data_IF_550168542309
#
_entry.id   IF_550168542309
#
_cell.length_a   1.000
_cell.length_b   1.000
_cell.length_c   1.000
_cell.angle_alpha   90.00
_cell.angle_beta   90.00
_cell.angle_gamma   90.00
#
_symmetry.space_group_name_H-M   'P 1'
#
loop_
_entity.id
_entity.type
_entity.pdbx_description
1 polymer ?
#
# COMPACT_ATOMS: atom_id res chain seq x y z
N UNK A 1 -45.34 14.03 37.86
CA UNK A 1 -44.35 14.57 37.09
C UNK A 1 -42.71 14.99 37.91
N UNK A 2 -42.33 13.67 38.15
CA UNK A 2 -40.93 13.63 38.95
C UNK A 2 -40.02 12.56 38.20
N UNK A 3 -40.12 12.20 36.80
CA UNK A 3 -39.53 10.81 36.75
C UNK A 3 -38.43 11.12 35.19
N UNK A 4 -37.99 12.03 35.03
CA UNK A 4 -37.12 12.14 33.61
C UNK A 4 -35.67 12.72 34.03
N UNK A 5 -35.61 13.08 35.33
CA UNK A 5 -33.76 13.59 35.74
C UNK A 5 -33.04 12.63 35.93
N UNK A 6 -33.42 11.45 36.66
CA UNK A 6 -32.70 10.19 37.26
C UNK A 6 -31.84 9.19 35.90
N UNK A 7 -32.49 9.79 34.81
CA UNK A 7 -32.14 8.72 33.34
C UNK A 7 -30.65 9.24 33.00
N UNK A 8 -30.43 10.49 32.87
CA UNK A 8 -29.39 11.63 32.39
C UNK A 8 -28.34 11.79 33.75
N UNK A 9 -27.87 11.42 34.92
CA UNK A 9 -27.00 11.21 35.50
C UNK A 9 -25.93 10.13 34.96
N UNK A 10 -26.22 8.94 35.05
CA UNK A 10 -25.03 8.12 34.33
C UNK A 10 -24.67 8.28 33.14
N UNK A 11 -25.17 9.04 32.18
CA UNK A 11 -24.90 9.53 30.75
C UNK A 11 -24.02 10.21 31.32
N UNK A 12 -24.16 11.82 32.38
CA UNK A 12 -23.48 13.27 32.98
C UNK A 12 -22.07 12.81 33.21
N UNK A 13 -22.93 11.61 34.08
CA UNK A 13 -21.20 11.25 34.77
C UNK A 13 -19.62 10.64 33.60
N UNK A 14 -20.75 9.91 32.83
CA UNK A 14 -20.05 9.16 31.79
C UNK A 14 -18.94 10.12 30.95
N UNK A 15 -19.94 11.26 30.36
CA UNK A 15 -19.42 12.77 29.76
C UNK A 15 -18.35 13.12 30.67
N UNK A 16 -18.59 13.46 32.21
CA UNK A 16 -17.77 13.91 32.95
C UNK A 16 -16.07 13.16 32.92
N UNK A 17 -16.31 11.76 33.10
CA UNK A 17 -15.04 10.68 32.88
C UNK A 17 -14.58 10.81 32.15
N UNK A 18 -15.66 10.23 30.21
CA UNK A 18 -15.04 10.15 29.67
C UNK A 18 -14.65 11.61 28.81
N UNK A 19 -15.45 12.57 28.97
CA UNK A 19 -15.82 13.79 27.97
C UNK A 19 -14.73 14.17 26.79
N UNK A 20 -13.33 14.46 27.64
CA UNK A 20 -12.12 14.83 26.78
C UNK A 20 -11.48 13.15 26.42
N UNK A 21 -11.64 12.27 26.60
CA UNK A 21 -11.14 11.12 25.92
C UNK A 21 -12.24 10.64 24.20
N UNK A 22 -13.39 11.55 24.80
CA UNK A 22 -14.63 11.42 23.35
C UNK A 22 -14.37 12.80 22.69
N UNK A 23 -13.64 13.54 23.23
CA UNK A 23 -13.44 14.78 22.21
C UNK A 23 -12.38 14.12 21.21
N UNK A 24 -12.46 13.75 19.90
CA UNK A 24 -10.84 14.36 20.06
C UNK A 24 -10.19 15.11 19.56
N UNK A 25 -9.20 15.69 20.32
CA UNK A 25 -8.70 16.91 20.22
C UNK A 25 -8.09 16.87 18.74
N UNK A 26 -9.02 17.87 17.73
CA UNK A 26 -9.12 17.77 16.47
C UNK A 26 -7.26 18.89 16.73
N UNK A 27 -6.45 17.96 16.13
CA UNK A 27 -5.19 19.11 16.19
C UNK A 27 -5.30 19.69 14.82
N UNK A 28 -5.68 20.62 14.50
CA UNK A 28 -5.97 21.09 13.06
C UNK A 28 -4.80 21.64 13.04
N UNK A 29 -3.81 20.93 12.37
CA UNK A 29 -2.18 21.19 12.17
C UNK A 29 -2.47 22.20 10.54
N UNK A 30 -2.31 23.33 10.92
CA UNK A 30 -2.25 24.42 9.50
C UNK A 30 -1.22 24.09 8.94
N UNK A 31 -0.97 23.80 7.32
CA UNK A 31 -0.33 23.95 6.21
C UNK A 31 0.58 25.08 6.15
N UNK A 32 2.40 25.04 6.69
CA UNK A 32 3.29 26.40 6.62
C UNK A 32 2.98 26.25 4.28
N UNK A 33 2.19 27.78 4.50
CA UNK A 33 2.40 28.19 3.43
C UNK A 33 3.17 28.67 2.67
N UNK A 34 4.58 29.23 3.56
CA UNK A 34 5.54 29.93 3.13
C UNK A 34 6.06 29.87 1.74
N UNK A 35 6.50 30.97 1.26
CA UNK A 35 7.45 30.47 0.03
C UNK A 35 8.81 29.47 0.15
N UNK A 36 9.48 29.13 1.41
CA UNK A 36 10.72 28.67 1.54
C UNK A 36 9.95 27.29 1.97
N UNK A 37 9.48 27.43 2.55
CA UNK A 37 8.97 25.62 3.26
C UNK A 37 8.27 25.03 2.11
N UNK A 38 7.50 25.41 0.88
CA UNK A 38 7.32 25.35 -0.62
C UNK A 38 8.39 24.59 -1.23
N UNK A 39 9.08 25.71 -1.56
CA UNK A 39 10.08 25.42 -2.18
C UNK A 39 11.25 24.56 -2.08
N UNK A 40 11.47 24.22 -0.13
CA UNK A 40 12.41 23.71 0.32
C UNK A 40 11.76 22.37 0.16
N UNK A 41 10.03 21.32 0.38
CA UNK A 41 9.17 20.58 0.39
C UNK A 41 9.37 20.41 -1.24
N UNK A 42 9.29 21.03 -2.66
CA UNK A 42 8.86 20.76 -3.87
C UNK A 42 10.17 20.61 -4.29
N UNK A 43 11.52 20.63 -3.94
CA UNK A 43 13.00 20.59 -4.10
C UNK A 43 13.33 19.04 -3.60
N UNK A 44 12.67 18.64 -2.68
CA UNK A 44 12.94 17.27 -1.95
C UNK A 44 12.63 16.24 -3.80
N UNK A 45 13.88 16.00 -3.89
CA UNK A 45 13.84 14.58 -4.57
C UNK A 45 12.60 13.31 -4.26
N UNK A 46 12.56 12.90 -5.27
CA UNK A 46 11.56 11.52 -4.19
C UNK A 46 12.24 10.67 -3.42
N UNK A 47 11.89 10.47 -2.50
CA UNK A 47 12.52 9.58 -1.30
C UNK A 47 12.77 8.28 -1.66
N UNK A 48 12.45 7.76 -2.58
CA UNK A 48 12.45 6.39 -3.14
C UNK A 48 12.44 6.11 -4.84
N UNK A 49 13.53 6.17 -5.26
CA UNK A 49 13.84 6.04 -6.60
C UNK A 49 13.52 4.45 -7.35
N UNK A 50 12.68 4.81 -8.34
CA UNK A 50 12.53 3.51 -8.85
C UNK A 50 13.63 2.60 -9.65
N UNK A 51 13.94 1.23 -9.24
CA UNK A 51 15.00 0.52 -10.08
C UNK A 51 14.70 0.82 -11.49
N UNK A 52 14.03 1.16 -11.95
CA UNK A 52 13.63 1.12 -13.53
C UNK A 52 13.70 2.42 -14.09
N UNK A 53 15.09 2.74 -14.41
CA UNK A 53 15.57 4.56 -14.68
C UNK A 53 14.58 5.13 -15.50
N UNK A 54 13.50 4.94 -16.43
CA UNK A 54 12.67 4.73 -17.58
C UNK A 54 11.58 5.31 -16.80
N UNK A 55 11.36 4.26 -15.47
CA UNK A 55 10.56 5.33 -14.98
C UNK A 55 10.39 6.13 -13.73
N UNK A 56 11.73 5.97 -13.60
CA UNK A 56 11.99 7.48 -12.39
C UNK A 56 12.24 8.36 -13.35
N UNK A 57 12.74 8.56 -14.57
CA UNK A 57 12.49 9.87 -15.58
C UNK A 57 11.37 9.92 -15.97
N UNK A 58 10.09 9.78 -15.58
CA UNK A 58 8.65 9.79 -15.82
C UNK A 58 7.66 10.59 -14.67
N UNK A 59 8.19 9.77 -13.57
CA UNK A 59 7.02 9.77 -12.40
C UNK A 59 8.03 9.83 -11.12
N UNK A 60 9.43 10.39 -11.52
CA UNK A 60 10.41 11.21 -10.56
C UNK A 60 10.42 9.72 -9.58
N UNK A 61 9.74 9.40 -9.02
CA UNK A 61 9.79 8.40 -7.79
C UNK A 61 8.65 8.46 -7.11
N UNK A 62 9.05 7.41 -5.49
CA UNK A 62 7.91 7.37 -4.52
C UNK A 62 8.22 8.48 -3.44
N UNK A 63 7.01 8.54 -2.86
CA UNK A 63 7.27 10.25 -1.65
C UNK A 63 5.84 9.24 -0.69
N UNK A 64 6.12 9.58 0.30
CA UNK A 64 5.18 9.23 1.50
C UNK A 64 3.42 10.22 1.00
N UNK A 65 2.47 9.25 1.32
CA UNK A 65 1.07 9.47 0.99
C UNK A 65 0.55 9.50 -0.14
N UNK A 66 1.65 8.83 -1.04
CA UNK A 66 1.20 8.16 -2.69
C UNK A 66 0.70 7.37 -2.56
N UNK A 67 -0.48 6.67 -3.18
CA UNK A 67 -1.26 5.81 -3.49
C UNK A 67 -0.59 5.16 -5.55
N UNK A 68 -0.20 4.61 -5.53
CA UNK A 68 0.29 4.15 -6.87
C UNK A 68 -0.89 2.60 -7.42
N UNK A 69 -1.36 2.93 -8.23
CA UNK A 69 -2.02 2.47 -9.02
C UNK A 69 -1.46 1.15 -9.75
N UNK A 70 -1.07 0.23 -9.53
CA UNK A 70 -0.53 -0.77 -11.16
C UNK A 70 -1.35 -1.72 -11.65
N UNK A 71 -1.94 -1.55 -13.20
CA UNK A 71 -2.70 -2.42 -13.39
C UNK A 71 -2.41 -3.16 -14.13
N UNK A 72 -2.15 -4.89 -14.50
CA UNK A 72 -1.81 -5.64 -15.40
C UNK A 72 -2.80 -6.71 -15.89
N UNK A 73 -2.30 -7.67 -16.76
CA UNK A 73 -3.19 -9.16 -16.99
C UNK A 73 -2.66 -9.84 -16.05
N UNK A 74 -3.76 -11.00 -15.89
CA UNK A 74 -3.12 -12.33 -15.40
C UNK A 74 -2.01 -12.46 -15.97
N UNK A 75 -0.81 -13.27 -15.25
CA UNK A 75 0.43 -13.65 -15.68
C UNK A 75 1.33 -12.90 -16.33
N UNK A 76 0.87 -11.29 -16.02
CA UNK A 76 1.69 -10.65 -17.02
C UNK A 76 3.34 -10.06 -15.87
N UNK A 77 3.62 -11.00 -14.91
CA UNK A 77 4.40 -10.97 -13.91
C UNK A 77 3.99 -9.54 -12.76
N UNK A 78 3.25 -9.22 -12.39
CA UNK A 78 2.76 -7.99 -11.55
C UNK A 78 4.18 -8.50 -10.03
N UNK A 79 3.39 -9.34 -9.42
CA UNK A 79 4.57 -9.95 -8.21
C UNK A 79 6.23 -10.35 -8.44
N UNK A 80 6.14 -10.41 -9.63
CA UNK A 80 7.70 -10.35 -10.18
C UNK A 80 8.13 -8.99 -10.17
N UNK A 81 7.55 -8.04 -10.62
CA UNK A 81 7.53 -6.60 -10.79
C UNK A 81 7.69 -5.87 -9.57
N UNK A 82 6.55 -5.96 -8.37
CA UNK A 82 7.18 -5.71 -7.02
C UNK A 82 8.11 -6.16 -6.72
N UNK A 83 8.65 -7.58 -6.53
CA UNK A 83 9.42 -7.92 -6.11
C UNK A 83 10.82 -7.39 -6.44
N UNK A 84 10.86 -7.14 -7.72
CA UNK A 84 12.14 -6.67 -8.30
C UNK A 84 12.77 -5.28 -8.04
N UNK A 85 11.16 -4.20 -7.47
CA UNK A 85 11.13 -2.91 -7.17
C UNK A 85 11.66 -3.23 -5.67
N UNK A 86 11.07 -3.89 -5.06
CA UNK A 86 11.05 -3.74 -3.33
C UNK A 86 12.70 -4.39 -3.02
N UNK A 87 12.64 -5.93 -3.46
CA UNK A 87 14.51 -6.48 -3.14
C UNK A 87 15.55 -6.71 -4.27
N UNK A 88 14.79 -6.07 -5.46
CA UNK A 88 15.93 -6.24 -6.57
C UNK A 88 16.91 -4.91 -6.33
N UNK A 89 18.27 -5.24 -7.27
CA UNK A 89 19.43 -3.92 -7.46
C UNK A 89 18.54 -2.45 -7.53
N UNK A 90 19.70 -1.82 -6.88
CA UNK A 90 18.53 -0.32 -6.21
C UNK A 90 17.16 -0.18 -5.93
N UNK A 91 16.55 -1.45 -5.57
CA UNK A 91 14.74 -1.35 -5.28
C UNK A 91 14.99 -0.87 -3.81
N UNK A 92 13.97 -0.66 -3.42
CA UNK A 92 13.34 -0.12 -2.22
C UNK A 92 13.75 -0.10 -0.80
N UNK A 93 14.06 -0.98 -0.88
CA UNK A 93 14.52 -2.02 0.64
C UNK A 93 15.90 -2.18 0.40
N UNK A 94 16.66 -1.70 -0.60
CA UNK A 94 18.62 -1.50 -0.80
C UNK A 94 18.34 0.16 -0.29
N UNK A 95 17.24 0.91 -1.01
CA UNK A 95 17.63 2.28 -0.60
C UNK A 95 17.17 2.59 1.49
N UNK A 96 16.88 1.59 2.19
CA UNK A 96 16.88 1.40 3.45
C UNK A 96 15.64 1.69 3.76
N UNK A 97 14.25 1.38 2.67
CA UNK A 97 12.79 1.65 2.84
C UNK A 97 12.25 0.52 3.57
N UNK A 98 11.42 0.16 4.70
CA UNK A 98 10.41 -0.69 5.18
C UNK A 98 9.56 -0.78 4.59
N UNK A 99 9.57 -1.96 4.59
CA UNK A 99 8.48 -2.61 3.05
C UNK A 99 7.93 -3.83 3.64
N UNK A 100 6.28 -3.33 3.69
CA UNK A 100 5.63 -4.28 3.94
C UNK A 100 4.41 -5.07 2.47
N UNK A 101 4.65 -6.39 2.22
CA UNK A 101 4.27 -6.85 1.19
C UNK A 101 2.53 -7.89 1.76
N UNK A 102 1.51 -7.62 1.56
CA UNK A 102 0.62 -8.26 1.73
C UNK A 102 -0.31 -9.13 0.68
N UNK A 103 -0.06 -10.17 0.80
CA UNK A 103 -0.13 -11.15 -0.20
C UNK A 103 -1.80 -11.91 0.08
N UNK A 104 -2.71 -12.08 -0.95
CA UNK A 104 -4.00 -12.51 -1.17
C UNK A 104 -4.07 -13.58 -2.22
N UNK A 105 -3.21 -13.19 -3.48
CA UNK A 105 -3.19 -13.70 -4.53
C UNK A 105 -2.64 -15.29 -4.76
N UNK A 106 -1.49 -15.15 -4.23
CA UNK A 106 0.04 -16.18 -4.40
C UNK A 106 -0.21 -16.38 -2.70
N UNK A 107 0.52 -17.66 -2.71
CA UNK A 107 1.08 -17.84 -1.40
C UNK A 107 2.40 -17.33 -0.91
N UNK A 108 2.46 -16.70 0.47
CA UNK A 108 3.52 -15.96 0.91
C UNK A 108 5.09 -16.64 0.45
N UNK A 109 4.79 -18.04 0.73
CA UNK A 109 6.20 -18.80 0.47
C UNK A 109 6.46 -18.68 -1.39
N UNK A 110 5.42 -18.91 -1.78
CA UNK A 110 5.71 -18.19 -3.42
C UNK A 110 6.01 -17.18 -3.91
N UNK A 111 5.23 -15.75 -3.33
CA UNK A 111 6.29 -14.26 -3.46
C UNK A 111 6.95 -14.39 -2.81
N UNK A 112 7.85 -15.22 -1.67
CA UNK A 112 9.10 -15.36 -1.05
C UNK A 112 10.05 -15.90 -1.79
N UNK A 113 9.90 -16.44 -2.87
CA UNK A 113 11.00 -17.08 -3.56
C UNK A 113 11.08 -15.82 -5.29
N UNK A 114 10.17 -15.58 -4.93
CA UNK A 114 10.68 -14.36 -6.12
C UNK A 114 11.00 -13.03 -5.26
N UNK A 115 11.52 -12.53 -4.39
CA UNK A 115 11.64 -11.90 -3.83
C UNK A 115 13.49 -12.65 -3.09
N UNK A 116 13.41 -13.48 -3.05
CA UNK A 116 14.87 -13.88 -2.86
C UNK A 116 15.53 -14.11 -4.52
N UNK A 117 14.73 -14.52 -5.78
CA UNK A 117 15.61 -14.31 -7.20
C UNK A 117 16.05 -12.93 -7.19
N UNK A 118 14.68 -12.22 -6.77
CA UNK A 118 14.73 -10.79 -7.32
C UNK A 118 16.48 -10.20 -6.53
N UNK A 119 16.21 -10.58 -5.27
CA UNK A 119 17.42 -9.76 -3.90
C UNK A 119 18.79 -10.44 -4.26
N UNK A 120 19.09 -11.87 -5.13
CA UNK A 120 20.17 -12.56 -5.04
C UNK A 120 19.99 -12.01 -6.98
N UNK A 121 19.56 -11.95 -7.65
CA UNK A 121 20.01 -11.94 -9.04
C UNK A 121 20.31 -12.99 -9.73
N UNK A 122 19.28 -14.29 -9.16
CA UNK A 122 19.88 -15.43 -9.10
C UNK A 122 18.47 -16.05 -9.62
N UNK A 123 18.78 -16.85 -10.49
CA UNK A 123 17.28 -18.25 -11.32
C UNK A 123 17.12 -18.95 -9.59
N UNK A 124 15.81 -19.70 -10.02
CA UNK A 124 15.87 -20.62 -8.81
C UNK A 124 16.78 -22.02 -8.81
N UNK A 125 17.08 -22.44 -10.14
CA UNK A 125 17.97 -23.72 -10.50
C UNK A 125 19.57 -23.14 -9.70
N UNK A 126 19.89 -21.99 -10.18
CA UNK A 126 21.16 -21.15 -9.30
C UNK A 126 21.00 -21.21 -7.88
N UNK A 127 20.02 -20.37 -7.22
CA UNK A 127 19.83 -20.70 -5.66
C UNK A 127 19.78 -22.25 -5.14
N UNK A 128 19.35 -23.08 -5.43
CA UNK A 128 19.30 -24.76 -5.00
C UNK A 128 20.82 -24.63 -5.30
N UNK A 129 21.46 -24.38 -6.12
CA UNK A 129 23.13 -24.87 -6.19
C UNK A 129 23.99 -24.28 -5.43
N UNK A 130 23.45 -22.83 -5.48
CA UNK A 130 24.09 -21.98 -4.27
C UNK A 130 23.35 -21.15 -3.15
N UNK A 131 22.80 -22.05 -2.49
CA UNK A 131 21.79 -21.66 -1.47
C UNK A 131 22.52 -20.41 -0.73
N UNK A 132 23.84 -20.37 -0.25
CA UNK A 132 24.72 -19.50 1.06
C UNK A 132 24.64 -18.62 -0.15
N UNK A 133 25.23 -18.07 -1.40
CA UNK A 133 25.43 -16.82 -2.16
C UNK A 133 23.93 -15.96 -1.95
N UNK A 134 22.76 -17.11 -2.39
CA UNK A 134 21.99 -16.50 -2.22
C UNK A 134 20.68 -15.95 -1.30
N UNK A 135 21.17 -16.74 0.54
CA UNK A 135 21.41 -16.33 1.54
C UNK A 135 21.78 -14.66 1.88
N UNK A 136 23.38 -14.89 1.61
CA UNK A 136 24.48 -13.56 1.83
C UNK A 136 23.78 -12.34 0.79
N UNK A 137 23.17 -12.72 -0.08
CA UNK A 137 22.58 -11.51 -0.93
C UNK A 137 21.58 -10.78 -0.61
N UNK A 138 20.09 -12.14 -0.16
CA UNK A 138 18.97 -11.60 0.93
C UNK A 138 19.43 -10.52 2.12
N UNK A 139 20.56 -11.52 2.87
CA UNK A 139 20.18 -10.73 3.68
C UNK A 139 20.51 -9.04 4.06
N UNK A 140 20.90 -8.72 2.75
CA UNK A 140 21.32 -7.15 2.83
C UNK A 140 19.85 -6.51 2.83
N UNK A 141 18.88 -7.15 2.47
CA UNK A 141 17.84 -6.35 2.58
C UNK A 141 16.59 -7.54 3.22
N UNK A 142 16.70 -8.36 3.78
CA UNK A 142 15.71 -9.06 4.60
C UNK A 142 14.78 -8.58 5.22
N UNK A 143 15.72 -7.21 6.31
CA UNK A 143 15.33 -6.91 7.37
C UNK A 143 14.13 -5.59 7.15
N UNK A 144 14.59 -5.69 6.30
CA UNK A 144 13.47 -4.21 5.78
C UNK A 144 12.31 -4.55 4.77
N UNK A 145 11.92 -6.02 4.33
CA UNK A 145 10.75 -6.62 3.48
C UNK A 145 10.44 -7.67 4.75
N UNK A 146 8.85 -7.47 5.21
CA UNK A 146 7.72 -7.99 5.80
C UNK A 146 6.94 -8.76 4.67
N UNK A 147 6.42 -10.07 4.41
CA UNK A 147 5.81 -10.72 3.89
C UNK A 147 4.42 -11.27 4.79
N UNK A 148 3.26 -10.84 4.13
CA UNK A 148 2.07 -11.25 5.51
C UNK A 148 1.10 -12.15 4.22
N UNK A 149 0.37 -13.40 5.16
CA UNK A 149 -0.66 -13.58 4.13
C UNK A 149 -1.93 -12.74 4.71
N UNK A 150 -2.94 -12.21 3.98
CA UNK A 150 -3.66 -11.39 3.80
C UNK A 150 -5.03 -11.61 3.57
N UNK A 151 -4.74 -13.39 2.91
CA UNK A 151 -6.42 -14.11 2.35
C UNK A 151 -7.36 -13.54 3.56
N UNK A 152 -8.09 -12.95 2.82
CA UNK A 152 -9.76 -12.59 3.71
C UNK A 152 -9.67 -11.58 4.68
N UNK A 153 -8.69 -10.62 4.53
CA UNK A 153 -8.59 -9.60 5.45
C UNK A 153 -8.91 -8.27 4.39
N UNK A 154 -9.54 -7.45 5.47
CA UNK A 154 -9.94 -6.09 4.96
C UNK A 154 -9.16 -5.21 5.13
N UNK A 155 -9.02 -3.70 4.62
CA UNK A 155 -8.45 -2.51 4.22
C UNK A 155 -8.02 -1.83 6.23
N UNK A 156 -9.24 -2.42 7.11
CA UNK A 156 -9.02 -1.96 8.54
C UNK A 156 -7.76 -2.86 8.87
N UNK A 157 -7.48 -3.59 8.66
CA UNK A 157 -6.20 -4.82 8.92
C UNK A 157 -5.04 -4.25 8.14
N UNK A 158 -5.25 -3.70 7.17
CA UNK A 158 -4.49 -3.23 6.53
C UNK A 158 -3.95 -1.78 7.24
N UNK A 159 -4.62 -1.19 7.76
CA UNK A 159 -4.47 -0.11 8.73
C UNK A 159 -3.73 -0.02 9.67
N UNK A 160 -4.07 -1.22 10.39
CA UNK A 160 -3.42 -1.99 11.80
C UNK A 160 -1.92 -2.19 11.84
N UNK A 161 -1.59 -2.78 10.07
CA UNK A 161 -0.02 -3.39 9.90
C UNK A 161 0.49 -2.08 9.92
N UNK A 162 -0.26 -0.59 9.38
CA UNK A 162 0.18 0.45 8.60
C UNK A 162 0.79 1.15 10.55
N UNK A 163 -0.37 1.29 11.10
CA UNK A 163 0.26 1.61 12.38
C UNK A 163 1.14 1.13 13.13
N UNK A 164 1.13 -0.43 13.36
CA UNK A 164 1.76 -0.98 14.05
C UNK A 164 3.65 -0.92 13.84
N UNK A 165 3.72 -1.12 12.14
CA UNK A 165 5.35 -1.36 11.75
C UNK A 165 5.46 0.24 10.63
N UNK A 166 4.70 1.14 10.95
CA UNK A 166 5.21 2.27 10.12
C UNK A 166 6.06 2.36 8.69
N UNK A 167 5.44 1.10 8.09
CA UNK A 167 5.98 1.14 6.68
C UNK A 167 6.39 2.56 6.11
N UNK A 168 7.16 2.49 5.74
CA UNK A 168 7.96 3.53 4.42
C UNK A 168 6.86 2.95 2.76
N UNK A 169 7.16 1.68 2.77
CA UNK A 169 5.99 1.36 1.23
C UNK A 169 5.14 0.03 1.76
N UNK A 170 4.05 0.04 1.31
CA UNK A 170 2.83 -1.27 1.41
C UNK A 170 3.11 -1.75 0.01
N UNK A 171 2.78 -2.67 0.17
CA UNK A 171 2.30 -3.40 -1.63
C UNK A 171 0.77 -4.33 -0.98
N UNK A 172 -0.20 -3.86 -1.72
CA UNK A 172 -1.19 -4.68 -1.46
C UNK A 172 -1.53 -6.00 -2.85
N UNK A 173 -1.30 -6.83 -3.00
CA UNK A 173 -1.09 -7.81 -4.06
C UNK A 173 -1.81 -8.70 -3.92
N UNK A 174 -3.18 -8.87 -4.54
CA UNK A 174 -3.77 -7.69 -5.12
C UNK A 174 -4.94 -6.86 -3.77
N UNK A 175 -4.64 -5.73 -4.39
CA UNK A 175 -5.63 -5.02 -3.77
C UNK A 175 -7.24 -5.35 -3.80
N UNK A 176 -7.38 -5.43 -4.95
CA UNK A 176 -8.71 -6.03 -5.56
C UNK A 176 -9.51 -7.13 -5.23
N UNK A 177 -8.87 -7.87 -4.35
CA UNK A 177 -9.15 -8.95 -3.20
C UNK A 177 -9.45 -9.02 -1.81
N UNK A 178 -8.64 -7.38 -1.56
CA UNK A 178 -8.93 -7.56 -0.05
C UNK A 178 -10.80 -7.50 0.44
N UNK A 179 -11.11 -7.86 1.42
CA UNK A 179 -12.61 -8.24 1.64
C UNK A 179 -13.15 -6.97 1.39
N UNK A 180 -14.49 -6.76 1.20
CA UNK A 180 -15.07 -5.70 0.88
C UNK A 180 -16.01 -5.32 2.46
N UNK A 181 -15.30 -4.16 2.45
CA UNK A 181 -15.94 -3.27 3.38
C UNK A 181 -17.75 -3.59 3.26
N UNK A 182 -18.20 -3.76 4.36
CA UNK A 182 -19.63 -4.11 4.89
C UNK A 182 -20.40 -2.56 4.58
N UNK A 183 -21.73 -2.73 3.51
CA UNK A 183 -22.76 -1.74 3.27
C UNK A 183 -22.81 -1.47 1.56
N UNK A 184 -21.77 -2.32 0.90
CA UNK A 184 -21.64 -1.97 -0.57
C UNK A 184 -22.88 -2.83 -1.42
N UNK A 185 -24.18 -2.60 -1.85
CA UNK A 185 -24.95 -3.64 -2.69
C UNK A 185 -24.13 -4.24 -4.06
N UNK A 186 -23.03 -3.06 -4.96
CA UNK A 186 -22.26 -2.91 -6.17
C UNK A 186 -20.68 -3.43 -5.67
N UNK A 187 -20.12 -4.29 -6.60
CA UNK A 187 -18.98 -4.87 -6.51
C UNK A 187 -17.62 -3.70 -6.82
N UNK A 188 -17.78 -3.01 -7.39
CA UNK A 188 -17.52 -1.56 -8.31
C UNK A 188 -16.99 -0.64 -7.02
N UNK A 189 -18.88 -0.53 -6.31
CA UNK A 189 -18.27 0.60 -5.07
C UNK A 189 -17.45 0.29 -4.18
N UNK A 190 -17.62 -1.02 -3.56
CA UNK A 190 -16.50 -1.18 -2.91
C UNK A 190 -14.95 -1.47 -3.17
N UNK A 191 -14.95 -2.04 -4.61
CA UNK A 191 -13.25 -1.47 -4.77
C UNK A 191 -13.07 -0.23 -4.98
N UNK A 192 -13.75 0.64 -5.02
CA UNK A 192 -13.78 1.92 -5.23
C UNK A 192 -12.89 2.51 -3.66
N UNK A 193 -14.12 1.80 -2.53
CA UNK A 193 -14.00 1.99 -1.44
C UNK A 193 -12.67 1.08 -0.49
N UNK A 194 -12.23 0.34 -1.24
CA UNK A 194 -11.04 0.00 -0.85
C UNK A 194 -9.69 0.71 -1.12
N UNK A 195 -9.81 1.73 -2.67
CA UNK A 195 -8.62 2.34 -2.93
C UNK A 195 -8.71 3.92 -2.24
N UNK A 196 -10.05 4.31 -1.73
CA UNK A 196 -9.97 5.55 -0.60
C UNK A 196 -9.86 5.34 0.31
N UNK A 197 -10.16 3.94 0.94
CA UNK A 197 -9.45 3.70 2.26
C UNK A 197 -7.79 3.46 2.24
N UNK A 198 -7.32 2.66 1.22
CA UNK A 198 -5.56 2.97 1.01
C UNK A 198 -4.87 4.27 0.63
N UNK A 199 -5.54 5.23 0.11
CA UNK A 199 -5.29 6.87 -0.16
C UNK A 199 -5.06 7.21 0.99
N UNK A 200 -6.26 7.19 2.30
CA UNK A 200 -6.41 7.34 3.07
C UNK A 200 -5.21 7.05 4.61
N UNK A 201 -5.15 5.67 4.49
CA UNK A 201 -4.14 4.78 5.15
C UNK A 201 -2.26 5.64 4.39
N UNK A 202 -2.39 6.08 3.27
CA UNK A 202 -1.34 6.42 2.66
C UNK A 202 -0.66 7.83 3.54
N UNK A 203 -2.00 8.58 3.13
CA UNK A 203 -1.89 9.91 3.97
C UNK A 203 -1.40 10.16 5.79
N UNK A 204 -2.45 9.20 5.64
CA UNK A 204 -2.22 8.89 7.70
C UNK A 204 -1.05 8.69 7.91
N UNK A 205 -0.35 7.80 7.30
CA UNK A 205 0.31 6.79 8.13
C UNK A 205 1.41 7.34 7.40
N UNK A 206 2.16 8.48 6.89
CA UNK A 206 3.23 8.78 6.01
C UNK A 206 3.96 7.48 5.26
N UNK A 207 2.90 6.50 4.21
CA UNK A 207 3.61 6.10 3.44
C UNK A 207 3.25 5.66 2.31
N UNK A 208 4.19 5.17 1.18
CA UNK A 208 3.49 4.91 -0.06
C UNK A 208 2.78 3.52 -0.37
N UNK A 209 1.63 3.19 -0.69
CA UNK A 209 0.92 2.20 -1.27
C UNK A 209 0.92 1.68 -2.84
N UNK A 210 1.12 0.84 -2.73
CA UNK A 210 1.41 -0.09 -4.74
C UNK A 210 0.09 -0.78 -4.30
N UNK A 211 -1.58 -0.51 -5.33
CA UNK A 211 -2.10 -1.03 -5.23
C UNK A 211 -2.21 -2.25 -6.41
N UNK A 212 -2.31 -3.18 -6.54
CA UNK A 212 -2.01 -3.58 -7.39
C UNK A 212 -3.70 -4.10 -7.95
N UNK A 213 -3.98 -3.98 -8.99
CA UNK A 213 -5.01 -4.42 -10.17
C UNK A 213 -5.15 -5.25 -11.03
N UNK A 214 -5.92 -6.00 -11.18
CA UNK A 214 -6.09 -6.55 -12.86
C UNK A 214 -6.56 -5.72 -13.48
N UNK A 215 -6.28 -5.87 -14.60
CA UNK A 215 -7.27 -5.12 -15.91
C UNK A 215 -8.07 -6.13 -16.65
N UNK A 216 -9.52 -4.77 -16.88
CA UNK A 216 -10.32 -5.50 -17.03
C UNK A 216 -9.99 -6.38 -18.58
N UNK A 217 -11.37 -7.85 -19.07
CA UNK A 217 -11.21 -7.88 -20.34
C UNK A 217 -11.32 -7.33 -22.06
N UNK A 218 -11.88 -5.66 -21.56
CA UNK A 218 -11.31 -4.81 -22.47
C UNK A 218 -10.15 -4.27 -22.94
N UNK A 219 -9.26 -4.80 -21.87
CA UNK A 219 -7.58 -5.07 -22.02
C UNK A 219 -7.42 -5.66 -23.12
N UNK A 220 -7.67 -6.73 -23.42
CA UNK A 220 -7.79 -8.08 -24.29
C UNK A 220 -6.66 -7.70 -25.60
N UNK A 221 -5.58 -8.14 -25.92
CA UNK A 221 -5.01 -7.84 -27.39
C UNK A 221 -4.86 -6.30 -27.54
N UNK A 222 -5.19 -5.22 -26.51
CA UNK A 222 -4.55 -4.43 -27.18
C UNK A 222 -2.92 -4.04 -25.93
N UNK A 223 -2.44 -2.96 -27.21
CA UNK A 223 -0.86 -2.76 -26.95
C UNK A 223 -1.29 -1.42 -25.87
N UNK A 224 -1.70 -0.20 -26.07
CA UNK A 224 -2.15 0.35 -26.00
C UNK A 224 -2.90 0.60 -24.70
N UNK A 225 -3.09 0.58 -23.02
CA UNK A 225 -3.27 0.59 -21.90
C UNK A 225 -3.81 1.66 -21.63
N UNK A 226 -5.15 2.38 -20.81
CA UNK A 226 -5.51 2.84 -20.07
C UNK A 226 -6.20 2.93 -19.09
N UNK A 227 -6.47 3.78 -17.99
CA UNK A 227 -7.22 3.94 -16.89
C UNK A 227 -8.75 3.39 -16.80
N UNK A 228 -9.30 3.70 -17.96
CA UNK A 228 -11.02 2.96 -18.05
C UNK A 228 -10.60 1.53 -18.48
N UNK A 229 -9.28 0.74 -18.89
CA UNK A 229 -9.50 -0.66 -18.66
C UNK A 229 -9.24 -1.37 -17.20
N UNK A 230 -9.20 -0.65 -16.39
CA UNK A 230 -8.49 -1.34 -15.06
C UNK A 230 -10.01 -1.21 -14.62
N UNK A 231 -10.09 -2.89 -14.24
CA UNK A 231 -11.15 -3.25 -13.32
C UNK A 231 -11.62 -2.58 -12.06
N UNK A 232 -12.90 -1.75 -12.31
CA UNK A 232 -13.55 -0.94 -11.03
C UNK A 232 -13.77 0.14 -11.77
N UNK A 233 -12.98 0.69 -12.85
CA UNK A 233 -12.65 1.84 -13.33
C UNK A 233 -13.78 2.54 -13.60
N UNK A 234 -15.35 2.10 -14.09
CA UNK A 234 -16.16 2.43 -13.77
C UNK A 234 -16.80 3.42 -12.84
N UNK A 235 -16.40 3.23 -11.52
CA UNK A 235 -16.72 4.29 -10.70
C UNK A 235 -15.31 5.39 -10.58
N UNK A 236 -14.31 4.89 -10.65
CA UNK A 236 -13.77 6.25 -11.13
C UNK A 236 -12.31 5.89 -10.01
N UNK A 237 -12.23 4.44 -9.29
CA UNK A 237 -11.07 3.85 -8.73
C UNK A 237 -10.23 4.25 -8.96
N UNK A 238 -9.78 4.44 -10.14
CA UNK A 238 -8.19 4.42 -10.83
C UNK A 238 -8.03 6.45 -10.50
N UNK A 239 -8.90 7.02 -10.30
CA UNK A 239 -9.25 8.42 -9.92
C UNK A 239 -8.36 8.74 -8.69
N UNK A 240 -8.54 7.61 -7.88
CA UNK A 240 -7.97 8.05 -6.03
C UNK A 240 -6.42 7.55 -6.05
N UNK A 241 -5.73 7.27 -7.32
CA UNK A 241 -4.10 7.12 -7.74
C UNK A 241 -3.23 8.31 -7.39
#
# INVERSE_FOLDING_TARGET
VNGSQSSLEPLRNMLEQYGDDFIPTMNIEWADISIETLLAKNAMEARWAFNIPSLTRKIEGVNEGHLIEVGARPNTGKTSFHASMIAGDNGFARQGARCVVLCNEESVHRVGMRYLTASSNMNQYEIKDNPKVAHERYSAVKDNIKLYDSTGRDMAWVESIAKSFKPDVVILDMGDKFAKTAGFARQDEALKANAVHARMIAKQYNCAIFYMSQLSAEAEGKVVLNQAMMEGSRTGKAAEA
#
